data_IF_114153095516
#
_entry.id   IF_114153095516
#
_cell.length_a   1.000
_cell.length_b   1.000
_cell.length_c   1.000
_cell.angle_alpha   90.00
_cell.angle_beta   90.00
_cell.angle_gamma   90.00
#
_symmetry.space_group_name_H-M   'P 1'
#
loop_
_entity.id
_entity.type
_entity.pdbx_description
1 polymer ?
#
# COMPACT_ATOMS: atom_id res chain seq x y z
N UNK A 1 2.94 -15.99 -6.59
CA UNK A 1 2.90 -14.17 -6.85
C UNK A 1 1.91 -13.78 -7.40
N UNK A 2 1.28 -12.37 -7.00
CA UNK A 2 0.19 -11.64 -7.48
C UNK A 2 1.39 -10.52 -8.23
N UNK A 3 0.44 -9.78 -8.79
CA UNK A 3 0.65 -8.87 -9.88
C UNK A 3 -0.33 -7.15 -8.88
N UNK A 4 0.78 -6.40 -8.76
CA UNK A 4 -0.46 -5.52 -8.19
C UNK A 4 0.57 -4.26 -8.65
N UNK A 5 -0.17 -2.96 -8.88
CA UNK A 5 0.00 -1.53 -8.64
C UNK A 5 0.51 -0.63 -8.11
N UNK A 6 1.17 -0.26 -7.55
CA UNK A 6 1.62 0.76 -6.48
C UNK A 6 2.19 2.04 -6.97
N UNK A 7 1.41 2.88 -6.65
CA UNK A 7 2.07 4.24 -7.05
C UNK A 7 1.87 4.94 -8.51
N UNK A 8 1.41 4.02 -9.84
CA UNK A 8 1.37 3.98 -10.60
C UNK A 8 2.96 2.51 -11.36
N UNK A 9 2.93 1.95 -10.05
CA UNK A 9 4.46 0.98 -10.47
C UNK A 9 4.01 -0.03 -10.67
N UNK A 10 3.70 -0.78 -11.81
CA UNK A 10 3.30 -2.47 -11.62
C UNK A 10 4.48 -3.39 -10.52
N UNK A 11 4.10 -4.08 -9.91
CA UNK A 11 5.13 -4.55 -9.48
C UNK A 11 4.54 -6.36 -8.82
N UNK A 12 5.52 -7.41 -9.00
CA UNK A 12 4.89 -8.98 -8.82
C UNK A 12 5.25 -8.87 -7.08
N UNK A 13 4.62 -9.08 -6.44
CA UNK A 13 4.96 -9.91 -5.03
C UNK A 13 4.14 -11.35 -4.33
N UNK A 14 4.59 -11.82 -3.29
CA UNK A 14 4.10 -12.89 -2.73
C UNK A 14 2.72 -12.72 -2.44
N UNK A 15 1.71 -14.14 -2.75
CA UNK A 15 0.43 -14.28 -2.44
C UNK A 15 -0.03 -13.21 -0.99
N UNK A 16 1.10 -13.78 0.18
CA UNK A 16 0.55 -13.50 1.48
C UNK A 16 1.24 -12.06 1.58
N UNK A 17 1.54 -11.12 0.92
CA UNK A 17 2.05 -9.84 1.35
C UNK A 17 0.81 -8.71 1.40
N UNK A 18 0.90 -8.34 2.97
CA UNK A 18 0.16 -7.49 3.66
C UNK A 18 0.22 -6.09 2.48
N UNK A 19 -0.28 -5.31 3.52
CA UNK A 19 -0.66 -3.82 3.15
C UNK A 19 0.94 -3.41 3.76
N UNK A 20 1.10 -3.80 4.97
CA UNK A 20 1.88 -3.50 5.96
C UNK A 20 3.21 -4.10 5.49
N UNK A 21 3.20 -5.00 5.36
CA UNK A 21 4.91 -5.89 4.57
C UNK A 21 5.32 -5.72 3.06
N UNK A 22 4.24 -5.08 2.31
CA UNK A 22 4.68 -4.30 1.14
C UNK A 22 5.34 -2.71 1.44
N UNK A 23 4.42 -2.31 2.63
CA UNK A 23 5.13 -0.73 3.05
C UNK A 23 6.57 -1.11 3.40
N UNK A 24 6.95 -1.76 4.73
CA UNK A 24 8.47 -2.14 4.88
C UNK A 24 9.25 -2.68 3.68
N UNK A 25 8.83 -3.68 2.87
CA UNK A 25 9.44 -3.92 1.56
C UNK A 25 10.09 -2.71 0.99
N UNK A 26 9.03 -1.57 0.59
CA UNK A 26 9.13 -0.44 -0.20
C UNK A 26 10.45 0.40 0.33
N UNK A 27 10.53 0.15 1.55
CA UNK A 27 11.00 1.51 2.59
C UNK A 27 9.92 2.47 2.72
N UNK A 28 8.93 2.72 2.79
CA UNK A 28 8.01 3.64 3.01
C UNK A 28 7.75 3.84 4.66
N UNK A 29 7.72 5.17 5.24
CA UNK A 29 8.03 5.39 6.32
C UNK A 29 6.36 4.86 6.97
N UNK A 30 6.87 4.52 8.45
CA UNK A 30 5.78 4.23 9.10
C UNK A 30 4.49 5.00 9.63
N UNK A 31 4.93 6.66 9.11
CA UNK A 31 4.07 7.65 9.49
C UNK A 31 4.15 8.65 8.92
N UNK A 32 3.05 9.67 9.25
CA UNK A 32 2.79 10.50 8.61
C UNK A 32 2.49 10.23 6.67
N UNK A 33 1.81 8.95 6.42
CA UNK A 33 1.15 8.21 5.26
C UNK A 33 -0.06 8.18 5.19
N UNK A 34 -0.88 8.11 4.20
CA UNK A 34 -2.24 7.35 4.32
C UNK A 34 -1.94 6.75 2.78
N UNK A 35 -2.27 5.48 2.97
CA UNK A 35 -3.12 4.48 1.95
C UNK A 35 -4.38 4.07 1.41
N UNK A 36 -4.06 4.12 0.37
CA UNK A 36 -5.59 3.73 -0.31
C UNK A 36 -5.58 1.99 -1.30
N UNK A 37 -6.56 1.14 -0.96
CA UNK A 37 -6.51 0.07 -1.64
C UNK A 37 -8.05 0.35 -2.79
N UNK A 38 -7.89 0.17 -4.11
CA UNK A 38 -8.74 0.35 -4.99
C UNK A 38 -9.64 1.63 -4.66
N UNK A 39 -8.80 2.74 -4.48
CA UNK A 39 -9.70 4.27 -4.61
C UNK A 39 -10.16 4.65 -2.96
N UNK A 40 -10.07 3.51 -2.20
CA UNK A 40 -10.60 3.65 -0.48
C UNK A 40 -9.03 3.86 0.25
N UNK A 41 -9.44 4.85 0.97
CA UNK A 41 -8.21 5.26 1.77
C UNK A 41 -8.89 3.69 3.41
N UNK A 42 -7.28 3.21 3.46
CA UNK A 42 -7.60 1.95 4.20
C UNK A 42 -7.11 2.81 6.40
N UNK A 43 -7.71 2.74 6.91
CA UNK A 43 -7.32 2.93 8.51
C UNK A 43 -6.38 2.06 8.71
N UNK A 44 -5.17 2.75 9.59
CA UNK A 44 -4.12 1.75 9.74
C UNK A 44 -4.65 0.77 10.66
N UNK A 45 -5.54 0.58 11.10
CA UNK A 45 -5.95 -0.97 12.06
C UNK A 45 -6.31 -2.47 10.42
N UNK A 46 -6.15 -1.83 9.57
CA UNK A 46 -6.84 -2.86 8.41
C UNK A 46 -5.79 -2.98 7.62
N UNK A 47 -3.94 -2.18 8.19
CA UNK A 47 -2.86 -2.19 7.21
C UNK A 47 -2.27 -3.62 6.89
N UNK A 48 -2.71 -4.57 7.69
CA UNK A 48 -2.84 -6.43 8.09
C UNK A 48 -3.66 -7.44 7.13
N UNK A 49 -4.31 -6.50 6.10
CA UNK A 49 -5.23 -7.18 5.07
C UNK A 49 -3.70 -7.71 3.92
N UNK A 50 -4.25 -8.93 3.36
CA UNK A 50 -3.62 -9.27 2.27
C UNK A 50 -3.72 -8.70 0.96
N UNK A 51 -2.83 -8.74 0.34
CA UNK A 51 -3.12 -7.63 -1.19
C UNK A 51 -3.69 -9.29 -1.91
N UNK A 52 -4.43 -9.01 -2.60
CA UNK A 52 -5.23 -9.64 -4.11
C UNK A 52 -4.70 -9.25 -5.18
N UNK A 53 -4.85 -10.44 -6.42
CA UNK A 53 -3.77 -10.04 -7.72
C UNK A 53 -4.82 -8.92 -8.48
N UNK A 54 -4.29 -7.61 -9.12
CA UNK A 54 -4.56 -6.83 -9.73
C UNK A 54 -5.27 -5.51 -8.55
N UNK A 55 -4.52 -5.84 -7.56
CA UNK A 55 -4.69 -4.49 -6.30
C UNK A 55 -4.04 -3.49 -6.34
N UNK A 56 -4.58 -2.38 -6.59
CA UNK A 56 -4.05 -0.51 -6.53
C UNK A 56 -3.92 -0.07 -5.29
N UNK A 57 -2.56 -0.18 -4.84
CA UNK A 57 -1.83 1.11 -3.43
C UNK A 57 -1.83 2.13 -3.97
N UNK A 58 -2.30 3.07 -3.20
CA UNK A 58 -1.73 4.40 -3.54
C UNK A 58 -1.27 4.87 -2.21
N UNK A 59 0.06 5.15 -2.08
CA UNK A 59 0.56 5.50 -0.80
C UNK A 59 0.79 7.54 -0.91
N UNK A 60 0.48 8.36 -0.54
CA UNK A 60 0.89 9.56 0.03
C UNK A 60 1.42 10.03 1.11
N UNK A 61 2.38 10.92 1.23
CA UNK A 61 2.67 11.35 2.23
C UNK A 61 2.21 12.66 2.70
N UNK A 62 1.67 12.64 4.23
CA UNK A 62 0.89 14.03 5.02
C UNK A 62 1.60 15.27 4.43
N UNK A 63 1.86 16.08 4.04
CA UNK A 63 2.36 17.43 3.94
C UNK A 63 1.31 18.42 4.77
N UNK A 64 1.81 19.30 5.23
CA UNK A 64 1.26 20.36 6.18
C UNK A 64 0.64 21.48 5.32
N UNK A 65 -0.50 21.39 4.50
CA UNK A 65 -0.63 22.09 4.08
C UNK A 65 -0.92 23.94 4.84
N UNK A 66 0.35 24.48 4.22
CA UNK A 66 0.37 26.29 4.77
C UNK A 66 -1.51 26.89 4.05
#
# INVERSE_FOLDING_TARGET
MITITVNNETLEVDEQTTIEGLLETRGFPDKGIAVALDWSVLPRSEWDRTLSDGARVEVVTAVQGG
#
